data_IF_256474505590
#
_entry.id   IF_256474505590
#
_cell.length_a   1.000
_cell.length_b   1.000
_cell.length_c   1.000
_cell.angle_alpha   90.00
_cell.angle_beta   90.00
_cell.angle_gamma   90.00
#
_symmetry.space_group_name_H-M   'P 1'
#
loop_
_entity.id
_entity.type
_entity.pdbx_description
1 polymer ?
#
# COMPACT_ATOMS: atom_id res chain seq x y z
N UNK A 1 18.60 -18.24 -13.25
CA UNK A 1 19.83 -17.53 -13.23
C UNK A 1 20.12 -17.58 -11.82
N UNK A 2 21.56 -17.81 -11.78
CA UNK A 2 22.73 -18.06 -10.76
C UNK A 2 23.22 -16.69 -10.24
N UNK A 3 22.63 -16.01 -9.33
CA UNK A 3 23.07 -15.17 -8.66
C UNK A 3 24.38 -15.97 -7.92
N UNK A 4 25.20 -15.94 -8.58
CA UNK A 4 27.07 -16.15 -8.20
C UNK A 4 26.99 -15.68 -6.78
N UNK A 5 27.67 -16.51 -6.33
CA UNK A 5 28.35 -16.53 -5.17
C UNK A 5 29.92 -15.97 -5.29
N UNK A 6 30.42 -15.30 -6.20
CA UNK A 6 31.47 -15.38 -6.57
C UNK A 6 31.90 -13.58 -6.39
N UNK A 7 31.93 -13.85 -4.65
CA UNK A 7 33.22 -12.21 -4.29
C UNK A 7 34.56 -12.43 -3.79
N UNK A 8 34.82 -11.73 -3.29
CA UNK A 8 36.85 -11.82 -3.15
C UNK A 8 37.47 -13.02 -2.32
N UNK A 9 36.32 -13.79 -1.66
CA UNK A 9 36.35 -14.79 -0.66
C UNK A 9 36.93 -16.35 -1.54
N UNK A 10 36.48 -16.47 -2.50
CA UNK A 10 36.40 -17.78 -3.52
C UNK A 10 38.24 -17.69 -3.90
N UNK A 11 39.29 -16.59 -4.15
CA UNK A 11 40.26 -16.39 -4.67
C UNK A 11 40.99 -17.59 -3.57
N UNK A 12 40.83 -17.44 -2.13
CA UNK A 12 41.70 -17.90 -1.20
C UNK A 12 41.17 -19.93 -1.29
N UNK A 13 40.01 -20.09 -1.94
CA UNK A 13 39.15 -21.54 -1.97
C UNK A 13 40.25 -22.24 -3.23
N UNK A 14 40.39 -22.00 -4.35
CA UNK A 14 41.34 -22.15 -5.47
C UNK A 14 42.50 -21.81 -4.96
N UNK A 15 43.27 -21.71 -4.38
CA UNK A 15 44.62 -21.22 -3.74
C UNK A 15 45.42 -22.20 -2.85
N UNK A 16 44.34 -22.36 -2.21
CA UNK A 16 44.85 -23.32 -0.78
C UNK A 16 44.47 -24.64 -0.58
N UNK A 17 43.30 -24.82 -1.35
CA UNK A 17 41.80 -25.74 -0.98
C UNK A 17 41.28 -25.78 0.20
N UNK A 18 41.70 -25.12 1.14
CA UNK A 18 41.27 -25.17 2.93
C UNK A 18 40.20 -23.37 3.18
N UNK A 19 39.11 -23.49 3.50
CA UNK A 19 38.46 -22.64 3.75
C UNK A 19 39.15 -21.89 5.28
N UNK A 20 40.15 -20.92 5.07
CA UNK A 20 40.56 -20.28 5.92
C UNK A 20 39.59 -19.39 6.82
N UNK A 21 39.71 -19.44 8.53
CA UNK A 21 38.50 -19.00 8.76
C UNK A 21 38.03 -17.47 8.95
N UNK A 22 38.71 -16.58 8.41
CA UNK A 22 37.99 -14.89 7.66
C UNK A 22 37.13 -15.14 6.17
N UNK A 23 37.62 -16.26 5.35
CA UNK A 23 36.85 -16.47 4.47
C UNK A 23 35.42 -16.90 4.98
N UNK A 24 35.11 -17.93 5.45
CA UNK A 24 33.71 -18.32 6.83
C UNK A 24 33.33 -17.27 7.37
N UNK A 25 34.02 -15.95 7.84
CA UNK A 25 33.36 -14.66 8.18
C UNK A 25 32.89 -13.93 6.98
N UNK A 26 33.04 -13.95 5.80
CA UNK A 26 33.21 -13.24 4.57
C UNK A 26 31.83 -13.83 4.22
N UNK A 27 32.29 -14.86 3.58
CA UNK A 27 30.67 -15.78 3.41
C UNK A 27 29.38 -15.99 4.13
N UNK A 28 29.34 -15.92 5.35
CA UNK A 28 28.25 -15.57 6.57
C UNK A 28 27.81 -13.90 6.25
N UNK A 29 28.43 -13.38 6.09
CA UNK A 29 28.52 -11.89 5.92
C UNK A 29 27.83 -11.32 4.75
N UNK A 30 27.93 -12.19 3.41
CA UNK A 30 27.32 -11.84 1.93
C UNK A 30 26.07 -12.85 2.18
N UNK A 31 25.65 -14.09 3.03
CA UNK A 31 24.63 -14.76 2.80
C UNK A 31 23.75 -13.98 4.02
N UNK A 32 24.29 -13.06 4.68
CA UNK A 32 22.91 -12.53 5.59
C UNK A 32 22.68 -11.24 4.65
N UNK A 33 23.81 -10.58 3.68
CA UNK A 33 24.07 -9.52 3.09
C UNK A 33 22.21 -9.65 1.80
N UNK A 34 22.43 -11.00 0.93
CA UNK A 34 21.71 -11.30 0.19
C UNK A 34 20.05 -11.46 0.71
N UNK A 35 20.84 -12.62 1.87
CA UNK A 35 18.86 -12.95 2.83
C UNK A 35 18.08 -11.78 3.05
N UNK A 36 18.92 -10.40 3.89
CA UNK A 36 18.24 -9.17 2.94
C UNK A 36 17.84 -8.91 3.01
N UNK A 37 18.52 -8.77 1.60
CA UNK A 37 17.96 -7.76 0.24
C UNK A 37 16.91 -8.87 -0.22
N UNK A 38 17.02 -10.10 -0.01
CA UNK A 38 15.59 -11.03 -0.64
C UNK A 38 14.38 -11.27 0.02
N UNK A 39 14.63 -11.00 1.28
CA UNK A 39 13.56 -10.94 2.34
C UNK A 39 12.38 -9.44 2.21
N UNK A 40 11.69 -9.76 1.88
CA UNK A 40 10.65 -8.39 1.44
C UNK A 40 10.86 -7.54 2.81
N UNK A 41 10.41 -6.30 3.06
CA UNK A 41 11.03 -5.35 3.99
C UNK A 41 9.68 -6.12 5.39
N UNK A 42 8.66 -6.01 5.15
CA UNK A 42 7.27 -6.17 5.91
C UNK A 42 8.01 -7.55 6.80
N UNK A 43 9.00 -8.43 6.44
CA UNK A 43 9.31 -9.68 7.36
C UNK A 43 10.78 -9.60 8.11
N UNK A 44 11.54 -8.04 7.79
CA UNK A 44 12.55 -7.88 8.81
C UNK A 44 11.97 -7.18 9.98
N UNK A 45 12.74 -7.54 11.09
CA UNK A 45 12.52 -6.52 12.19
C UNK A 45 13.31 -5.49 12.64
N UNK A 46 12.86 -4.22 12.35
CA UNK A 46 13.81 -3.05 12.63
C UNK A 46 13.36 -2.66 13.21
N UNK A 47 14.72 -1.88 14.79
CA UNK A 47 15.06 -1.46 15.45
C UNK A 47 13.68 -0.64 16.39
N UNK A 48 12.95 -0.49 15.05
CA UNK A 48 11.43 0.46 15.72
C UNK A 48 10.56 0.01 15.71
N UNK A 49 10.66 -1.68 15.43
CA UNK A 49 8.71 -2.32 15.54
C UNK A 49 9.31 -3.42 14.12
N UNK A 50 8.00 -4.06 13.95
CA UNK A 50 7.58 -4.60 13.23
C UNK A 50 6.88 -3.92 12.19
N UNK A 51 7.27 -4.10 11.10
CA UNK A 51 6.85 -3.17 9.55
C UNK A 51 5.69 -4.49 9.38
N UNK A 52 4.51 -3.99 9.24
CA UNK A 52 3.39 -4.88 8.78
C UNK A 52 3.30 -4.09 7.23
N UNK A 53 2.37 -4.90 6.37
CA UNK A 53 2.36 -4.84 5.25
C UNK A 53 1.04 -3.94 4.89
N UNK A 54 0.29 -2.49 4.27
CA UNK A 54 -0.87 -2.54 4.09
C UNK A 54 -1.63 -3.25 3.76
N UNK A 55 -1.20 -3.92 2.63
CA UNK A 55 -2.10 -4.94 2.25
C UNK A 55 -2.33 -6.22 3.13
N UNK A 56 -2.10 -6.47 4.26
CA UNK A 56 -2.20 -7.44 5.03
C UNK A 56 -3.84 -7.35 5.47
N UNK A 57 -4.47 -8.94 4.94
CA UNK A 57 -5.94 -8.98 5.55
C UNK A 57 -6.39 -8.85 6.89
N UNK A 58 -7.39 -8.13 6.86
CA UNK A 58 -7.70 -8.10 8.70
C UNK A 58 -9.20 -8.75 7.97
N UNK A 59 -9.70 -9.01 7.60
CA UNK A 59 -11.14 -9.81 7.75
C UNK A 59 -12.08 -9.29 6.44
N UNK A 60 -13.30 -9.96 6.13
CA UNK A 60 -14.26 -9.18 5.61
C UNK A 60 -13.86 -8.33 4.23
N UNK A 61 -12.77 -8.81 3.94
CA UNK A 61 -12.45 -8.13 2.30
C UNK A 61 -11.44 -6.68 2.61
N UNK A 62 -11.38 -6.36 3.83
CA UNK A 62 -10.85 -5.18 4.49
C UNK A 62 -9.11 -5.53 4.74
N UNK A 63 -8.25 -4.64 4.50
CA UNK A 63 -6.93 -4.13 4.76
C UNK A 63 -6.44 -3.45 5.63
N UNK A 64 -5.50 -3.64 6.38
CA UNK A 64 -4.83 -2.28 7.47
C UNK A 64 -4.77 -1.34 6.55
N UNK A 65 -4.24 -0.86 5.12
CA UNK A 65 -4.57 0.23 4.73
C UNK A 65 -5.80 1.05 4.69
N UNK A 66 -6.90 0.60 4.86
CA UNK A 66 -8.70 1.21 4.86
C UNK A 66 -8.47 1.20 6.16
N UNK A 67 -7.54 0.81 7.25
CA UNK A 67 -8.01 1.58 8.82
C UNK A 67 -6.82 2.91 8.70
N UNK A 68 -5.63 2.86 8.16
CA UNK A 68 -4.15 3.71 8.25
C UNK A 68 -4.82 5.33 8.11
N UNK A 69 -5.84 5.45 7.47
CA UNK A 69 -5.85 6.44 6.44
C UNK A 69 -6.68 7.40 7.09
N UNK A 70 -6.89 7.08 8.87
CA UNK A 70 -7.47 8.17 9.72
C UNK A 70 -6.38 8.87 9.96
N UNK A 71 -7.00 10.20 10.08
CA UNK A 71 -6.08 11.26 10.87
C UNK A 71 -7.48 12.27 11.32
N UNK A 72 -8.54 12.86 12.10
CA UNK A 72 -9.55 13.18 12.02
C UNK A 72 -8.95 14.41 12.33
N UNK A 73 -10.00 15.30 10.99
CA UNK A 73 -10.27 16.64 11.79
C UNK A 73 -12.35 16.40 11.75
N UNK A 74 -12.49 16.91 13.25
CA UNK A 74 -14.30 16.63 13.68
C UNK A 74 -15.24 17.40 12.22
N UNK A 75 -15.59 16.60 11.74
CA UNK A 75 -16.82 17.16 10.87
C UNK A 75 -17.78 16.57 10.55
N UNK A 76 -19.06 16.00 11.66
CA UNK A 76 -20.65 15.52 11.43
C UNK A 76 -20.37 14.00 10.97
N UNK A 77 -20.57 13.37 12.02
CA UNK A 77 -20.90 12.15 11.64
C UNK A 77 -22.18 11.77 10.84
N UNK A 78 -22.02 11.56 9.89
CA UNK A 78 -23.02 10.54 9.02
C UNK A 78 -22.02 9.34 8.87
N UNK A 79 -22.27 8.43 10.21
CA UNK A 79 -21.94 6.75 10.54
C UNK A 79 -22.55 6.45 8.71
N UNK A 80 -22.17 6.53 8.04
CA UNK A 80 -21.81 5.42 6.55
C UNK A 80 -21.40 3.96 7.08
N UNK A 81 -22.35 3.12 7.06
CA UNK A 81 -22.29 1.52 7.56
C UNK A 81 -21.23 0.87 6.45
N UNK A 82 -20.85 1.83 5.17
CA UNK A 82 -19.91 0.94 4.27
C UNK A 82 -18.93 1.64 5.25
N UNK A 83 -18.13 0.70 5.41
CA UNK A 83 -17.03 0.96 5.42
C UNK A 83 -15.74 1.12 4.43
N UNK A 84 -16.34 0.71 3.27
CA UNK A 84 -15.27 0.93 2.28
C UNK A 84 -15.12 2.34 1.63
N UNK A 85 -16.68 2.63 1.65
CA UNK A 85 -16.99 4.46 1.68
C UNK A 85 -16.43 4.98 2.49
N UNK A 86 -16.30 4.84 3.40
CA UNK A 86 -15.87 5.53 4.84
C UNK A 86 -14.26 5.94 4.69
N UNK A 87 -13.63 4.52 3.96
CA UNK A 87 -12.24 4.37 3.69
C UNK A 87 -11.86 5.22 2.17
N UNK A 88 -12.91 5.55 1.46
CA UNK A 88 -12.62 6.06 -0.19
C UNK A 88 -13.09 7.77 0.61
N UNK A 89 -13.61 8.44 1.03
CA UNK A 89 -13.77 9.26 1.82
C UNK A 89 -12.75 9.96 2.20
N UNK A 90 -12.02 9.19 3.29
CA UNK A 90 -11.31 9.37 3.98
C UNK A 90 -9.79 10.01 3.37
N UNK A 91 -9.54 9.16 2.26
CA UNK A 91 -8.24 9.50 1.35
C UNK A 91 -8.85 11.31 0.02
N UNK A 92 -9.68 11.55 0.58
CA UNK A 92 -10.30 12.63 -0.03
C UNK A 92 -10.10 14.10 0.44
N UNK A 93 -9.63 15.12 0.13
CA UNK A 93 -9.41 16.32 0.81
C UNK A 93 -10.93 16.56 1.28
N UNK A 94 -11.23 17.85 1.89
CA UNK A 94 -12.50 18.33 2.20
C UNK A 94 -13.58 18.62 1.29
N UNK A 95 -13.11 19.21 0.44
CA UNK A 95 -13.53 20.25 -0.94
C UNK A 95 -13.37 19.12 -1.90
N UNK A 96 -12.54 18.00 -2.25
CA UNK A 96 -12.96 16.68 -2.67
C UNK A 96 -14.41 15.64 -2.18
N UNK A 97 -14.13 15.69 -1.16
CA UNK A 97 -15.52 14.52 -0.36
C UNK A 97 -16.67 15.37 -0.29
N UNK A 98 -16.79 16.84 -0.16
CA UNK A 98 -17.95 17.67 -0.53
C UNK A 98 -18.46 17.44 -2.22
N UNK A 99 -17.38 17.44 -2.96
CA UNK A 99 -18.20 17.30 -4.58
C UNK A 99 -18.31 15.89 -4.43
N UNK A 100 -17.95 14.79 -4.22
CA UNK A 100 -18.53 13.34 -3.89
C UNK A 100 -19.76 13.27 -3.32
N UNK A 101 -20.17 13.89 -2.46
CA UNK A 101 -21.35 13.61 -1.44
C UNK A 101 -22.15 14.61 -2.36
N UNK A 102 -22.18 15.86 -2.84
CA UNK A 102 -22.99 16.92 -3.92
C UNK A 102 -23.24 16.09 -5.17
N UNK A 103 -22.02 15.18 -5.79
CA UNK A 103 -22.33 14.09 -6.58
C UNK A 103 -23.52 13.07 -6.58
N UNK A 104 -23.75 12.54 -5.15
CA UNK A 104 -24.20 11.64 -4.58
C UNK A 104 -25.78 11.98 -4.72
N UNK A 105 -25.77 12.89 -3.86
CA UNK A 105 -26.72 13.66 -2.88
C UNK A 105 -28.21 14.09 -4.29
N UNK A 106 -27.18 14.70 -5.38
CA UNK A 106 -27.81 15.16 -6.51
C UNK A 106 -28.52 14.68 -7.87
N UNK A 107 -29.51 13.85 -8.04
CA UNK A 107 -29.54 13.37 -9.36
C UNK A 107 -29.08 13.81 -10.55
N UNK A 108 -28.58 13.11 -11.26
CA UNK A 108 -28.24 13.27 -12.60
C UNK A 108 -27.50 14.31 -12.39
N UNK A 109 -26.60 14.72 -11.19
CA UNK A 109 -25.74 15.96 -11.36
C UNK A 109 -24.20 15.23 -11.85
N UNK A 110 -23.58 16.08 -13.05
CA UNK A 110 -22.10 16.16 -13.42
C UNK A 110 -21.14 16.87 -12.48
N UNK A 111 -20.19 15.70 -12.27
CA UNK A 111 -18.89 16.16 -11.38
C UNK A 111 -18.64 17.60 -11.52
N UNK A 112 -18.43 18.23 -12.54
CA UNK A 112 -18.49 19.60 -12.66
C UNK A 112 -19.79 20.29 -12.01
N UNK A 113 -21.23 20.29 -12.07
CA UNK A 113 -21.84 21.07 -11.80
C UNK A 113 -21.83 20.41 -10.11
N UNK A 114 -21.46 19.13 -9.49
CA UNK A 114 -21.32 19.23 -8.18
C UNK A 114 -20.37 20.28 -7.43
N UNK A 115 -18.82 20.29 -8.30
CA UNK A 115 -17.68 21.11 -7.94
C UNK A 115 -18.21 22.95 -8.16
N UNK A 116 -18.99 23.05 -9.04
CA UNK A 116 -19.72 24.03 -8.91
C UNK A 116 -20.32 24.58 -7.68
N UNK A 117 -21.68 23.47 -6.93
CA UNK A 117 -22.28 23.73 -5.69
C UNK A 117 -21.42 23.97 -5.06
N UNK A 118 -20.06 23.16 -4.54
CA UNK A 118 -19.29 23.18 -3.67
C UNK A 118 -18.62 24.64 -4.00
N UNK A 119 -18.52 25.53 -4.81
CA UNK A 119 -17.92 26.69 -4.97
C UNK A 119 -16.54 26.84 -5.25
N UNK A 120 -15.87 25.85 -5.97
CA UNK A 120 -14.47 25.81 -6.48
C UNK A 120 -14.35 27.18 -7.66
N UNK A 121 -12.95 27.01 -7.91
CA UNK A 121 -13.03 28.49 -8.61
C UNK A 121 -13.01 27.79 -10.13
N UNK A 122 -12.32 26.50 -10.59
CA UNK A 122 -12.42 26.12 -11.65
C UNK A 122 -13.27 24.71 -11.76
N UNK A 123 -14.47 24.53 -11.66
CA UNK A 123 -15.31 23.24 -11.71
C UNK A 123 -15.19 22.43 -12.55
N UNK A 124 -14.98 22.73 -13.97
CA UNK A 124 -14.56 21.85 -14.76
C UNK A 124 -13.35 20.48 -15.00
N UNK A 125 -12.08 21.56 -14.24
CA UNK A 125 -10.49 21.15 -13.95
C UNK A 125 -10.71 20.17 -12.61
N UNK A 126 -11.33 20.94 -11.72
CA UNK A 126 -11.45 20.18 -10.44
C UNK A 126 -12.34 18.96 -10.43
N UNK A 127 -13.81 18.95 -11.13
CA UNK A 127 -14.64 18.04 -10.83
C UNK A 127 -14.03 16.65 -11.86
N UNK A 128 -13.39 16.88 -12.69
CA UNK A 128 -12.33 15.87 -13.85
C UNK A 128 -11.29 15.28 -12.94
N UNK A 129 -10.66 16.23 -12.29
CA UNK A 129 -9.40 15.83 -11.22
C UNK A 129 -10.34 14.51 -9.88
N UNK A 130 -11.49 15.17 -9.47
CA UNK A 130 -11.69 14.51 -8.39
C UNK A 130 -12.44 12.97 -9.22
N UNK A 131 -13.10 13.12 -10.46
CA UNK A 131 -13.91 11.91 -10.98
C UNK A 131 -12.30 10.61 -11.05
N UNK A 132 -11.35 11.50 -11.30
CA UNK A 132 -10.04 10.78 -11.98
C UNK A 132 -9.64 9.63 -10.42
N UNK A 133 -9.05 10.45 -9.49
CA UNK A 133 -8.59 10.84 -8.26
C UNK A 133 -10.24 9.46 -7.68
N UNK A 134 -11.09 9.70 -7.32
CA UNK A 134 -12.49 8.43 -6.89
C UNK A 134 -12.14 7.11 -7.58
N UNK A 135 -11.83 7.36 -9.12
CA UNK A 135 -11.89 5.94 -10.08
C UNK A 135 -10.63 4.89 -9.68
N UNK A 136 -9.30 6.05 -9.76
CA UNK A 136 -7.70 5.63 -9.13
C UNK A 136 -7.96 4.98 -7.43
N UNK A 137 -8.80 5.40 -7.02
CA UNK A 137 -8.63 4.57 -5.43
C UNK A 137 -9.64 3.42 -5.59
N UNK A 138 -10.97 3.51 -6.31
CA UNK A 138 -11.67 2.32 -6.11
C UNK A 138 -10.88 0.95 -7.03
N UNK A 139 -10.59 1.36 -8.08
CA UNK A 139 -9.34 0.45 -8.69
C UNK A 139 -8.27 -0.03 -7.90
N UNK A 140 -7.47 0.69 -7.32
CA UNK A 140 -6.45 0.48 -6.07
C UNK A 140 -7.08 -0.43 -4.65
N UNK A 141 -8.30 0.12 -4.62
CA UNK A 141 -8.84 -0.89 -3.12
C UNK A 141 -9.89 -2.00 -3.74
N UNK A 142 -9.44 -2.68 -5.02
CA UNK A 142 -10.40 -3.76 -5.59
C UNK A 142 -9.17 -4.44 -6.16
N UNK A 143 -8.13 -3.55 -6.46
CA UNK A 143 -6.85 -4.23 -6.67
C UNK A 143 -6.06 -5.31 -5.45
N UNK A 144 -5.82 -4.42 -4.20
CA UNK A 144 -5.46 -4.84 -3.32
C UNK A 144 -6.35 -5.77 -2.72
N UNK A 145 -7.76 -5.89 -2.64
CA UNK A 145 -8.88 -6.81 -1.83
C UNK A 145 -8.50 -8.58 -3.06
N UNK A 146 -8.57 -7.97 -4.31
CA UNK A 146 -7.83 -9.40 -4.97
C UNK A 146 -6.54 -9.92 -4.69
N UNK A 147 -5.69 -9.17 -4.37
CA UNK A 147 -4.10 -9.53 -3.97
C UNK A 147 -4.73 -10.57 -2.61
N UNK A 148 -5.32 -9.31 -1.46
CA UNK A 148 -4.97 -10.13 -0.22
C UNK A 148 -6.11 -11.18 -0.14
N UNK A 149 -7.48 -11.36 -0.91
CA UNK A 149 -7.74 -12.72 -1.08
C UNK A 149 -7.28 -14.08 -1.79
N UNK A 150 -5.85 -13.60 -2.67
CA UNK A 150 -5.02 -14.96 -3.08
C UNK A 150 -4.00 -15.25 -1.85
N UNK A 151 -4.18 -13.97 -1.60
CA UNK A 151 -2.67 -14.21 0.00
C UNK A 151 -3.53 -15.53 1.03
N UNK A 152 -4.79 -15.15 1.15
CA UNK A 152 -5.64 -15.92 2.02
C UNK A 152 -5.89 -17.19 1.18
N UNK A 153 -6.25 -17.68 0.20
CA UNK A 153 -6.26 -18.62 -0.72
C UNK A 153 -5.13 -19.49 -0.44
N UNK A 154 -3.77 -19.23 -0.54
CA UNK A 154 -2.35 -19.78 -0.41
C UNK A 154 -1.69 -19.92 0.90
N UNK A 155 -2.63 -19.01 1.98
CA UNK A 155 -2.25 -19.37 3.27
C UNK A 155 -3.01 -21.22 3.90
N UNK A 156 -3.89 -20.82 3.11
CA UNK A 156 -5.03 -22.17 3.76
C UNK A 156 -5.04 -23.77 2.67
N UNK A 157 -3.71 -23.63 2.37
CA UNK A 157 -3.65 -24.54 1.68
C UNK A 157 -2.09 -25.35 2.48
#
# INVERSE_FOLDING_TARGET
>A
MSTALLGDWVNPLYETNMLQTPSASFLRAEARAIHRQLVPVWRRRTKHGRVLSLDLPLGDGLCLYDLVADKPEPMASTVIEDERLTALLHALTLQERQTVVARATADGTTWTEAAQIVGVDDPKSFGERVRRKVKRLIDEQQRRRAQAAAVNKAGAR
#
